data_IF_324439226526
#
_entry.id   IF_324439226526
#
_cell.length_a   1.000
_cell.length_b   1.000
_cell.length_c   1.000
_cell.angle_alpha   90.00
_cell.angle_beta   90.00
_cell.angle_gamma   90.00
#
_symmetry.space_group_name_H-M   'P 1'
#
loop_
_entity.id
_entity.type
_entity.pdbx_description
1 polymer ?
#
# COMPACT_ATOMS: atom_id res chain seq x y z
N UNK A 1 4.59 -14.61 8.12
CA UNK A 1 4.19 -13.23 8.15
C UNK A 1 3.52 -12.62 7.08
N UNK A 2 3.38 -11.84 7.14
CA UNK A 2 2.20 -10.64 6.70
C UNK A 2 3.06 -9.20 5.96
N UNK A 3 3.18 -8.76 5.22
CA UNK A 3 3.83 -7.50 4.75
C UNK A 3 2.90 -6.32 5.22
N UNK A 4 3.31 -5.05 6.23
CA UNK A 4 2.55 -4.09 5.64
C UNK A 4 2.67 -3.23 4.44
N UNK A 5 2.10 -3.76 3.36
CA UNK A 5 1.95 -3.10 1.59
C UNK A 5 0.93 -2.13 1.90
N UNK A 6 1.36 -1.00 2.30
CA UNK A 6 0.66 0.37 1.60
C UNK A 6 0.79 1.63 0.79
N UNK A 7 0.18 2.08 -0.09
CA UNK A 7 0.43 2.74 -1.14
C UNK A 7 1.49 3.84 -0.56
N UNK A 8 1.14 4.62 0.52
CA UNK A 8 1.93 5.96 1.04
C UNK A 8 3.60 5.43 1.40
N UNK A 9 3.17 4.14 2.01
CA UNK A 9 4.77 3.23 1.79
C UNK A 9 5.51 3.45 0.24
N UNK A 10 4.93 3.14 -0.71
CA UNK A 10 5.18 2.85 -1.78
C UNK A 10 5.48 4.44 -2.07
N UNK A 11 4.89 5.44 -2.02
CA UNK A 11 5.00 6.52 -2.25
C UNK A 11 6.16 7.01 -1.96
N UNK A 12 6.74 6.96 -0.59
CA UNK A 12 7.79 7.54 0.35
C UNK A 12 9.07 6.72 -0.25
N UNK A 13 8.89 5.57 -0.80
CA UNK A 13 10.11 4.65 -1.38
C UNK A 13 10.67 4.75 -2.88
N UNK A 14 9.78 5.51 -3.57
CA UNK A 14 9.47 5.95 -5.04
C UNK A 14 10.36 7.36 -4.69
N UNK A 15 9.65 8.06 -4.13
CA UNK A 15 10.30 9.96 -3.75
C UNK A 15 11.55 9.68 -2.77
N UNK A 16 12.15 9.01 -2.25
CA UNK A 16 13.52 8.30 -1.79
C UNK A 16 14.50 8.79 -2.85
N UNK A 17 14.17 8.07 -3.99
CA UNK A 17 15.07 8.17 -5.18
C UNK A 17 15.71 9.47 -5.61
N UNK A 18 14.65 10.27 -5.64
CA UNK A 18 15.05 11.79 -6.07
C UNK A 18 16.20 12.84 -4.73
N UNK A 19 16.95 13.35 -5.07
CA UNK A 19 17.62 14.41 -3.93
C UNK A 19 16.51 15.00 -3.03
N UNK A 20 15.70 15.74 -3.76
CA UNK A 20 14.75 16.76 -3.64
C UNK A 20 13.50 16.17 -4.13
N UNK A 21 11.97 17.30 -3.84
CA UNK A 21 11.25 16.87 -4.26
C UNK A 21 10.19 18.42 -5.23
N UNK A 22 10.28 18.37 -6.09
CA UNK A 22 9.68 19.60 -7.02
C UNK A 22 8.28 18.67 -6.86
N UNK A 23 7.47 19.83 -7.84
CA UNK A 23 6.42 19.28 -8.55
C UNK A 23 6.26 17.77 -9.50
N UNK A 24 7.38 17.97 -10.36
CA UNK A 24 7.23 17.08 -11.55
C UNK A 24 7.83 15.80 -10.97
N UNK A 25 8.53 15.55 -9.72
CA UNK A 25 8.76 14.14 -8.58
C UNK A 25 7.95 13.48 -8.13
N UNK A 26 6.53 14.78 -7.44
CA UNK A 26 5.42 14.17 -7.03
C UNK A 26 4.47 13.50 -7.92
N UNK A 27 3.93 14.07 -8.86
CA UNK A 27 3.38 14.21 -9.34
C UNK A 27 3.41 12.60 -10.41
N UNK A 28 5.10 12.51 -10.85
CA UNK A 28 5.24 11.56 -11.61
C UNK A 28 4.87 10.09 -10.31
N UNK A 29 5.29 10.26 -9.42
CA UNK A 29 5.33 9.87 -8.25
C UNK A 29 3.55 8.85 -8.19
N UNK A 30 2.95 10.48 -8.34
CA UNK A 30 1.61 10.05 -8.23
C UNK A 30 0.96 9.65 -9.13
N UNK A 31 1.21 9.34 -10.33
CA UNK A 31 0.98 8.12 -11.68
C UNK A 31 1.22 6.99 -11.59
N UNK A 32 2.34 6.88 -11.07
CA UNK A 32 3.11 5.75 -10.54
C UNK A 32 1.67 4.75 -10.04
N UNK A 33 1.55 5.69 -8.36
CA UNK A 33 0.61 5.05 -7.49
C UNK A 33 -0.74 4.77 -8.24
N UNK A 34 -1.60 5.54 -8.88
CA UNK A 34 -2.68 5.81 -9.83
C UNK A 34 -2.55 4.41 -10.86
N UNK A 35 -1.32 4.03 -11.68
CA UNK A 35 -1.57 2.64 -12.07
C UNK A 35 -1.93 1.51 -11.60
N UNK A 36 -0.65 1.44 -9.82
CA UNK A 36 -0.61 -0.03 -9.16
C UNK A 36 -2.07 -0.74 -9.56
N UNK A 37 -3.53 -0.46 -9.11
CA UNK A 37 -4.43 -0.75 -9.54
C UNK A 37 -4.96 -1.50 -11.40
N UNK A 38 -4.23 -1.22 -12.13
CA UNK A 38 -3.67 -1.28 -13.61
C UNK A 38 -2.63 -3.28 -13.82
N UNK A 39 -1.84 -3.65 -12.36
CA UNK A 39 -1.28 -4.64 -12.62
C UNK A 39 -2.49 -6.00 -12.29
N UNK A 40 -2.65 -6.70 -13.47
CA UNK A 40 -3.11 -7.87 -13.18
C UNK A 40 -2.48 -9.08 -12.75
N UNK A 41 -2.60 -9.48 -11.32
CA UNK A 41 -2.25 -10.25 -10.46
C UNK A 41 -1.98 -12.01 -11.06
N UNK A 42 -3.09 -12.36 -11.65
CA UNK A 42 -3.15 -13.48 -12.46
C UNK A 42 -2.71 -13.59 -13.86
N UNK A 43 -2.68 -12.20 -14.85
CA UNK A 43 -1.76 -12.66 -15.62
C UNK A 43 0.16 -11.82 -15.29
N UNK A 44 0.28 -11.38 -14.48
CA UNK A 44 1.36 -10.86 -13.73
C UNK A 44 1.99 -9.77 -14.87
N UNK A 45 1.36 -9.02 -15.37
CA UNK A 45 1.08 -7.94 -16.85
C UNK A 45 0.84 -6.93 -16.09
N UNK A 46 1.27 -5.66 -16.78
CA UNK A 46 0.86 -3.85 -16.61
C UNK A 46 -0.44 -3.99 -17.60
N UNK A 47 -1.22 -3.45 -17.73
CA UNK A 47 -1.97 -2.81 -18.64
C UNK A 47 -1.86 -1.53 -18.81
N UNK A 48 -1.20 -0.84 -20.16
CA UNK A 48 -1.50 0.13 -20.34
C UNK A 48 -2.00 0.74 -21.30
N UNK A 49 -2.31 2.42 -21.06
CA UNK A 49 -3.37 2.68 -22.02
C UNK A 49 -2.68 3.85 -22.65
N UNK A 50 -3.15 4.65 -23.83
CA UNK A 50 -2.93 5.69 -24.97
C UNK A 50 -2.42 6.68 -23.73
N UNK A 51 -3.83 7.19 -23.02
CA UNK A 51 -3.49 8.19 -22.10
C UNK A 51 -2.20 7.98 -20.95
N UNK A 52 -1.84 6.68 -20.47
CA UNK A 52 -0.54 6.39 -19.91
C UNK A 52 0.03 6.73 -20.63
N UNK A 53 0.59 5.71 -21.88
CA UNK A 53 1.58 6.77 -22.60
C UNK A 53 1.58 8.26 -22.85
N UNK A 54 0.49 8.48 -23.30
CA UNK A 54 0.94 10.60 -23.53
C UNK A 54 1.48 10.93 -21.67
N UNK A 55 1.16 10.15 -20.90
CA UNK A 55 1.20 11.09 -19.42
C UNK A 55 2.69 10.62 -19.21
N UNK A 56 3.46 9.25 -19.75
CA UNK A 56 4.82 9.15 -19.44
C UNK A 56 5.44 9.61 -20.66
N UNK A 57 5.11 9.68 -21.62
CA UNK A 57 6.28 10.92 -22.52
C UNK A 57 6.16 12.58 -21.44
N UNK A 58 5.72 12.73 -20.88
CA UNK A 58 5.64 13.85 -19.99
C UNK A 58 6.83 13.74 -18.86
N UNK A 59 6.45 12.84 -18.20
CA UNK A 59 7.07 12.44 -17.06
C UNK A 59 8.30 11.45 -17.30
N UNK A 60 9.35 11.50 -18.20
CA UNK A 60 10.13 10.52 -18.61
C UNK A 60 11.56 10.58 -18.06
N UNK A 61 11.74 12.02 -17.71
CA UNK A 61 13.11 11.96 -16.69
C UNK A 61 12.59 11.36 -15.53
N UNK A 62 11.93 11.51 -14.73
CA UNK A 62 11.39 11.08 -13.75
C UNK A 62 11.13 9.81 -13.48
N UNK A 63 10.58 8.92 -14.76
CA UNK A 63 10.48 7.65 -14.79
C UNK A 63 11.92 7.18 -15.44
N UNK A 64 12.72 7.66 -15.89
CA UNK A 64 13.84 7.05 -16.08
C UNK A 64 15.08 6.89 -14.75
N UNK A 65 14.81 7.83 -13.57
CA UNK A 65 15.51 8.19 -12.59
C UNK A 65 14.82 6.89 -11.48
N UNK A 66 13.62 6.62 -11.60
CA UNK A 66 12.70 5.67 -10.67
C UNK A 66 13.35 4.36 -11.52
N UNK A 67 13.34 4.09 -12.78
CA UNK A 67 13.58 2.77 -13.83
C UNK A 67 15.71 2.45 -13.57
N UNK A 68 16.57 3.48 -13.46
CA UNK A 68 17.49 3.49 -13.15
C UNK A 68 17.93 2.40 -11.84
N UNK A 69 17.27 2.89 -10.95
CA UNK A 69 17.32 1.89 -9.58
C UNK A 69 17.19 0.43 -9.71
N UNK A 70 16.95 -0.15 -11.26
CA UNK A 70 16.49 -1.06 -11.64
C UNK A 70 17.83 -1.77 -12.55
N UNK A 71 18.93 -0.67 -13.17
CA UNK A 71 19.78 -0.69 -14.19
C UNK A 71 19.10 -0.26 -15.12
N UNK A 72 17.87 -0.70 -15.14
CA UNK A 72 17.22 -0.24 -16.41
C UNK A 72 18.25 1.07 -17.35
N UNK A 73 18.29 1.22 -18.72
CA UNK A 73 18.37 2.33 -19.33
C UNK A 73 17.61 2.41 -20.59
N UNK A 74 16.53 3.54 -20.35
CA UNK A 74 15.59 3.78 -22.07
C UNK A 74 16.24 5.07 -22.16
N UNK A 75 16.71 4.64 -23.60
CA UNK A 75 17.28 5.73 -24.38
C UNK A 75 16.46 6.77 -25.17
N UNK A 76 16.37 7.58 -25.83
CA UNK A 76 15.67 8.70 -26.48
C UNK A 76 13.93 8.86 -26.04
N UNK A 77 13.35 8.88 -26.83
CA UNK A 77 11.70 9.34 -26.37
C UNK A 77 10.89 7.95 -26.14
N UNK A 78 9.72 8.07 -25.86
CA UNK A 78 9.42 6.80 -26.09
C UNK A 78 8.34 7.12 -27.41
N UNK A 79 8.38 6.12 -28.42
CA UNK A 79 8.03 6.04 -29.76
C UNK A 79 6.43 5.52 -29.67
N UNK A 80 6.72 4.47 -28.76
CA UNK A 80 5.21 3.74 -28.47
C UNK A 80 4.41 2.99 -27.34
N UNK A 81 3.81 2.23 -27.20
CA UNK A 81 2.95 1.82 -26.07
C UNK A 81 3.61 0.74 -25.45
N UNK A 82 4.40 -0.04 -26.20
CA UNK A 82 5.45 -1.01 -25.78
C UNK A 82 6.53 -0.64 -24.85
N UNK A 83 7.37 0.13 -25.54
CA UNK A 83 8.57 0.85 -24.80
C UNK A 83 7.88 1.26 -23.48
N UNK A 84 6.48 2.17 -23.60
CA UNK A 84 5.91 2.89 -22.09
C UNK A 84 6.00 1.92 -21.09
N UNK A 85 4.96 0.43 -21.31
CA UNK A 85 4.52 -0.72 -20.50
C UNK A 85 5.94 -0.95 -20.12
N UNK A 86 7.18 -1.32 -20.99
CA UNK A 86 8.40 -1.78 -20.55
C UNK A 86 8.89 -0.87 -19.43
N UNK A 87 9.54 0.52 -19.49
CA UNK A 87 9.91 0.89 -18.40
C UNK A 87 8.93 1.16 -17.20
N UNK A 88 7.36 1.50 -17.30
CA UNK A 88 6.29 1.34 -16.30
C UNK A 88 6.46 0.41 -15.83
N UNK A 89 7.00 -1.05 -16.14
CA UNK A 89 6.72 -2.44 -15.53
C UNK A 89 8.19 -2.96 -14.48
N UNK A 90 9.07 -1.72 -15.39
CA UNK A 90 10.19 -2.04 -14.30
C UNK A 90 9.94 -1.36 -13.27
N UNK A 91 9.39 -0.28 -12.64
CA UNK A 91 8.92 0.66 -12.13
C UNK A 91 8.18 -0.04 -11.22
N UNK A 92 7.04 -0.98 -11.50
CA UNK A 92 5.71 -1.19 -10.94
C UNK A 92 5.91 -2.78 -10.35
N UNK A 93 6.47 -3.58 -11.27
CA UNK A 93 6.53 -4.83 -10.86
C UNK A 93 7.38 -5.11 -9.71
N UNK A 94 8.54 -4.43 -9.06
CA UNK A 94 9.24 -4.62 -7.94
C UNK A 94 8.18 -4.39 -6.87
N UNK A 95 7.08 -3.52 -6.93
CA UNK A 95 6.40 -3.00 -6.06
C UNK A 95 5.61 -4.07 -5.34
N UNK A 96 5.03 -4.67 -6.67
CA UNK A 96 3.66 -5.67 -6.39
C UNK A 96 3.58 -7.37 -6.90
N UNK A 97 5.04 -7.48 -8.00
CA UNK A 97 4.83 -8.78 -8.49
C UNK A 97 4.67 -9.38 -7.74
N UNK A 98 5.48 -9.82 -6.68
CA UNK A 98 6.04 -10.47 -5.61
C UNK A 98 5.05 -10.97 -4.19
N UNK A 99 4.11 -10.02 -3.84
CA UNK A 99 3.11 -10.09 -3.15
C UNK A 99 1.89 -10.82 -3.35
N UNK A 100 1.20 -10.97 -2.03
CA UNK A 100 -0.25 -12.07 -2.28
C UNK A 100 -1.32 -11.31 -2.43
N UNK A 101 -2.32 -11.77 -2.79
CA UNK A 101 -3.48 -11.25 -3.24
C UNK A 101 -4.10 -10.14 -2.26
N UNK A 102 -3.61 -10.69 -0.88
CA UNK A 102 -4.18 -10.13 -0.06
C UNK A 102 -3.20 -8.68 0.54
N UNK A 103 -2.29 -8.52 0.48
CA UNK A 103 -1.00 -7.17 0.08
C UNK A 103 -1.30 -6.62 -0.78
N UNK A 104 -1.65 -6.91 -2.21
CA UNK A 104 -1.88 -6.18 -3.41
C UNK A 104 -3.59 -5.33 -2.70
N UNK A 105 -4.42 -6.27 -2.41
CA UNK A 105 -5.33 -5.71 -1.79
C UNK A 105 -5.56 -4.40 -0.77
N UNK A 106 -4.47 -4.38 -0.06
CA UNK A 106 -4.21 -3.49 0.65
C UNK A 106 -3.79 -2.15 0.52
N UNK A 107 -2.60 -2.46 -0.80
CA UNK A 107 -1.97 -1.16 -1.23
C UNK A 107 -3.35 -0.58 -2.18
N UNK A 108 -4.39 -1.34 -2.86
CA UNK A 108 -5.51 -0.97 -3.55
C UNK A 108 -6.25 0.05 -2.33
N UNK A 109 -6.48 -0.32 -1.46
CA UNK A 109 -7.00 0.24 -0.31
C UNK A 109 -6.65 1.61 0.37
N UNK A 110 -5.63 1.80 -0.03
CA UNK A 110 -4.94 2.79 0.88
C UNK A 110 -4.21 3.81 0.07
N UNK A 111 -4.34 3.46 -1.64
CA UNK A 111 -3.99 4.77 -2.40
C UNK A 111 -4.66 6.21 -2.34
N UNK A 112 -6.02 6.78 -1.57
CA UNK A 112 -6.42 8.07 -1.17
C UNK A 112 -5.79 8.12 0.02
N UNK A 113 -4.89 7.55 1.13
CA UNK A 113 -3.56 8.04 1.99
C UNK A 113 -2.44 8.49 1.18
N UNK A 114 -2.07 7.92 -0.07
CA UNK A 114 -0.70 8.33 -0.76
C UNK A 114 -1.01 9.52 -1.74
N UNK A 115 -2.92 9.80 -2.10
CA UNK A 115 -3.02 11.07 -2.46
C UNK A 115 -2.77 11.91 -1.98
N UNK A 116 -3.66 12.00 -0.47
CA UNK A 116 -3.20 12.77 0.75
C UNK A 116 -1.73 13.04 1.19
N UNK A 117 -0.81 12.28 1.10
CA UNK A 117 0.11 12.18 1.36
C UNK A 117 1.22 12.99 0.30
N UNK A 118 0.87 12.95 -0.86
CA UNK A 118 1.16 13.73 -2.30
C UNK A 118 0.85 15.16 -2.22
N UNK A 119 -0.07 15.48 -1.45
CA UNK A 119 -1.24 16.80 -1.41
C UNK A 119 -0.68 17.72 -1.01
N UNK A 120 0.36 17.10 0.01
CA UNK A 120 1.28 18.42 1.33
C UNK A 120 2.25 19.50 -0.19
N UNK A 121 2.42 20.63 0.40
CA UNK A 121 2.91 21.56 -0.09
C UNK A 121 4.34 21.26 0.26
N UNK A 122 5.25 21.06 -1.04
CA UNK A 122 6.10 20.66 -0.91
C UNK A 122 7.37 20.94 0.15
N UNK A 123 7.40 21.76 0.64
CA UNK A 123 8.38 22.19 2.15
C UNK A 123 7.96 21.17 2.97
N UNK A 124 6.56 20.80 2.99
CA UNK A 124 6.65 20.13 4.25
C UNK A 124 6.58 18.20 3.70
N UNK A 125 6.30 17.78 2.69
CA UNK A 125 6.66 16.47 1.58
C UNK A 125 7.95 16.24 1.95
N UNK A 126 9.06 17.21 1.55
CA UNK A 126 10.47 17.47 1.48
C UNK A 126 10.62 16.60 2.89
N UNK A 127 10.48 17.60 4.74
CA UNK A 127 10.50 17.42 5.92
C UNK A 127 9.89 16.24 5.83
N UNK A 128 9.12 15.54 5.78
CA UNK A 128 8.42 14.69 5.92
C UNK A 128 8.87 12.76 5.31
N UNK A 129 9.55 13.44 3.98
CA UNK A 129 10.05 12.58 3.01
C UNK A 129 11.85 12.23 3.62
N UNK A 130 12.53 13.46 4.11
CA UNK A 130 14.09 13.49 4.74
C UNK A 130 14.18 12.74 5.95
N UNK A 131 12.62 13.00 6.52
CA UNK A 131 12.13 12.06 8.01
C UNK A 131 12.21 10.58 7.70
N UNK A 132 11.64 10.39 6.65
CA UNK A 132 11.27 9.08 6.67
C UNK A 132 12.77 8.32 6.21
N UNK A 133 13.53 8.67 4.85
CA UNK A 133 14.73 8.56 4.54
C UNK A 133 15.39 8.02 5.79
N UNK A 134 15.64 8.95 6.64
CA UNK A 134 16.39 8.55 7.95
C UNK A 134 15.74 7.54 8.45
N UNK A 135 14.65 7.32 8.55
CA UNK A 135 14.30 5.93 9.53
C UNK A 135 14.44 4.22 8.73
N UNK A 136 13.93 4.68 7.43
CA UNK A 136 14.46 3.78 6.26
C UNK A 136 15.38 3.69 5.80
N UNK A 137 17.11 3.94 6.31
CA UNK A 137 18.30 4.02 4.92
C UNK A 137 18.27 2.93 4.67
N UNK A 138 18.05 1.71 5.02
CA UNK A 138 18.69 0.56 4.27
C UNK A 138 17.48 0.50 2.95
N UNK A 139 16.38 0.54 2.75
CA UNK A 139 15.70 0.77 1.59
C UNK A 139 15.87 1.89 0.89
N UNK A 140 16.40 3.09 1.43
CA UNK A 140 17.27 4.20 0.20
C UNK A 140 18.38 4.01 -0.05
N UNK A 141 19.40 2.67 0.17
CA UNK A 141 20.39 2.57 -0.09
C UNK A 141 20.50 1.38 -0.32
N UNK A 142 19.98 0.21 0.15
CA UNK A 142 20.00 -0.90 -0.73
C UNK A 142 18.89 -1.59 -1.76
N UNK A 143 17.60 -0.94 -2.02
CA UNK A 143 16.69 -1.28 -2.72
C UNK A 143 16.91 -0.72 -3.98
N UNK A 144 17.89 -1.69 -4.71
CA UNK A 144 18.07 -0.99 -6.11
C UNK A 144 18.21 -2.66 -6.89
N UNK A 145 18.34 -3.22 -8.01
CA UNK A 145 18.91 -4.38 -8.58
C UNK A 145 20.21 -4.39 -9.04
N UNK A 146 21.12 -5.13 -9.70
CA UNK A 146 22.63 -4.86 -9.67
C UNK A 146 22.50 -5.64 -11.07
N UNK A 147 23.92 -5.18 -11.70
CA UNK A 147 24.25 -5.13 -13.23
C UNK A 147 24.45 -6.57 -13.41
N UNK A 148 23.98 -7.87 -14.56
CA UNK A 148 24.54 -8.72 -14.54
C UNK A 148 25.40 -9.10 -15.61
N UNK A 149 26.53 -9.30 -14.94
CA UNK A 149 27.76 -9.89 -15.76
C UNK A 149 27.75 -10.25 -17.70
N UNK A 150 28.08 -9.48 -18.66
CA UNK A 150 27.13 -9.74 -20.16
C UNK A 150 26.35 -9.32 -20.43
N UNK A 151 25.53 -8.69 -19.92
CA UNK A 151 23.89 -7.53 -20.05
C UNK A 151 24.76 -6.29 -20.20
N UNK A 152 25.08 -6.10 -20.91
CA UNK A 152 25.19 -4.28 -21.91
C UNK A 152 24.00 -3.18 -21.65
N UNK A 153 23.07 -4.07 -22.66
CA UNK A 153 21.80 -3.09 -22.58
C UNK A 153 20.42 -4.30 -21.61
N UNK A 154 20.27 -3.26 -20.88
CA UNK A 154 18.69 -3.64 -20.24
C UNK A 154 17.84 -3.74 -20.77
N UNK A 155 17.01 -4.53 -21.53
CA UNK A 155 15.64 -4.41 -21.85
C UNK A 155 14.68 -5.18 -21.36
N UNK A 156 13.80 -5.09 -21.30
CA UNK A 156 12.26 -5.63 -20.59
C UNK A 156 11.89 -7.09 -21.78
N UNK A 157 11.48 -8.14 -21.33
CA UNK A 157 11.70 -9.09 -21.94
C UNK A 157 13.02 -10.14 -22.69
N UNK A 158 14.38 -9.62 -21.88
CA UNK A 158 15.45 -10.20 -22.43
C UNK A 158 15.61 -11.45 -21.51
N UNK A 159 15.52 -12.41 -22.24
CA UNK A 159 15.93 -13.21 -21.92
C UNK A 159 17.49 -14.16 -21.23
N UNK A 160 17.47 -13.94 -20.16
CA UNK A 160 19.12 -14.36 -19.64
C UNK A 160 19.81 -15.44 -19.82
N UNK A 161 20.96 -15.94 -19.78
CA UNK A 161 21.23 -17.50 -20.32
C UNK A 161 21.00 -18.16 -19.61
N UNK A 162 20.07 -18.24 -18.34
CA UNK A 162 19.30 -19.20 -17.55
C UNK A 162 18.20 -19.89 -18.06
N UNK A 163 17.48 -18.54 -19.09
CA UNK A 163 16.25 -18.69 -19.65
C UNK A 163 15.60 -17.93 -18.75
N UNK A 164 15.52 -17.27 -17.59
CA UNK A 164 14.70 -16.19 -17.29
C UNK A 164 14.84 -14.85 -17.94
N UNK A 165 13.62 -14.15 -17.69
CA UNK A 165 13.59 -13.12 -18.00
C UNK A 165 13.91 -11.86 -17.11
N UNK A 166 14.46 -10.55 -17.54
CA UNK A 166 15.33 -9.85 -16.95
C UNK A 166 14.04 -9.13 -15.75
N UNK A 167 12.91 -9.26 -16.07
CA UNK A 167 12.02 -8.34 -15.49
C UNK A 167 11.43 -9.55 -14.40
N UNK A 168 12.47 -10.38 -13.99
CA UNK A 168 11.96 -11.43 -13.05
C UNK A 168 13.07 -11.47 -11.74
N UNK A 169 14.10 -10.69 -12.41
CA UNK A 169 15.50 -10.94 -11.19
C UNK A 169 15.53 -9.21 -10.70
N UNK A 170 14.07 -8.60 -10.94
CA UNK A 170 14.16 -7.31 -10.20
C UNK A 170 14.00 -7.39 -8.95
N UNK A 171 14.68 -6.20 -8.25
CA UNK A 171 14.63 -6.20 -6.29
C UNK A 171 13.57 -6.06 -6.29
N UNK A 172 12.40 -7.01 -5.74
CA UNK A 172 11.43 -6.44 -4.62
C UNK A 172 11.39 -5.75 -4.22
N UNK A 173 10.17 -4.50 -3.90
CA UNK A 173 10.41 -3.21 -2.76
C UNK A 173 10.66 -4.14 -1.22
N UNK A 174 11.73 -3.83 -0.58
CA UNK A 174 11.12 -4.81 1.11
C UNK A 174 10.67 -4.29 2.20
N UNK A 175 8.70 -4.56 1.76
CA UNK A 175 8.45 -4.08 3.03
C UNK A 175 8.78 -4.43 4.30
N UNK A 176 7.82 -3.46 5.21
CA UNK A 176 8.68 -4.20 6.50
C UNK A 176 7.38 -4.88 6.67
N UNK A 177 7.47 -6.31 7.90
CA UNK A 177 6.73 -7.16 8.56
C UNK A 177 5.86 -6.38 9.12
N UNK A 178 4.86 -6.66 8.87
CA UNK A 178 3.84 -6.19 10.29
C UNK A 178 3.94 -7.08 11.66
N UNK A 179 4.46 -6.26 12.76
CA UNK A 179 4.28 -6.51 14.24
C UNK A 179 2.84 -7.66 14.33
N UNK A 180 3.18 -8.85 14.57
CA UNK A 180 1.52 -9.68 14.65
C UNK A 180 1.67 -8.86 16.30
N UNK A 181 0.97 -8.35 16.39
CA UNK A 181 0.37 -8.11 17.67
C UNK A 181 -0.59 -8.73 18.82
N UNK A 182 0.50 -9.60 19.30
CA UNK A 182 0.29 -10.30 20.64
C UNK A 182 0.58 -9.44 21.42
N UNK A 183 -1.06 -8.92 21.56
CA UNK A 183 -1.98 -8.40 22.53
C UNK A 183 -1.64 -9.83 23.95
N UNK A 184 -0.31 -9.82 24.47
CA UNK A 184 0.03 -10.40 25.72
C UNK A 184 -0.82 -9.65 26.99
N UNK A 185 -2.22 -9.46 26.57
CA UNK A 185 -2.98 -8.64 27.97
C UNK A 185 -2.56 -9.24 29.26
N UNK A 186 -1.39 -8.98 29.98
CA UNK A 186 -1.16 -9.58 31.15
C UNK A 186 -2.54 -8.96 32.30
N UNK A 187 -2.72 -9.46 32.48
CA UNK A 187 -4.47 -9.36 33.90
C UNK A 187 -3.97 -9.32 34.70
N UNK A 188 -3.66 -7.97 34.91
CA UNK A 188 -3.20 -7.12 36.03
C UNK A 188 -4.83 -6.76 36.90
N UNK A 189 -5.36 -7.92 37.37
CA UNK A 189 -5.93 -7.55 38.65
C UNK A 189 -6.66 -8.73 39.40
N UNK A 190 -6.16 -9.58 40.11
CA UNK A 190 -6.34 -10.69 41.26
C UNK A 190 -7.40 -9.88 42.47
N UNK A 191 -8.07 -9.46 42.29
CA UNK A 191 -8.91 -8.97 43.35
C UNK A 191 -10.01 -10.47 43.46
N UNK A 192 -10.23 -11.26 44.50
CA UNK A 192 -10.66 -12.61 45.01
C UNK A 192 -12.67 -12.64 45.32
N UNK A 193 -13.48 -13.51 45.08
CA UNK A 193 -14.39 -13.59 45.13
C UNK A 193 -15.63 -12.73 46.10
N UNK A 194 -16.52 -12.90 45.87
CA UNK A 194 -17.88 -12.48 46.67
C UNK A 194 -19.39 -13.16 45.61
N UNK A 195 -20.00 -13.01 46.82
CA UNK A 195 -20.98 -14.27 46.36
C UNK A 195 -21.98 -14.55 45.51
N UNK A 196 -22.97 -15.82 45.23
CA UNK A 196 -23.49 -15.91 44.89
C UNK A 196 -24.85 -15.73 45.88
N UNK A 197 -25.72 -14.95 45.80
CA UNK A 197 -27.00 -15.45 46.27
C UNK A 197 -28.53 -15.92 45.62
N UNK A 198 -28.83 -16.99 46.13
CA UNK A 198 -29.80 -17.90 44.83
C UNK A 198 -31.23 -17.34 44.65
N UNK A 199 -32.10 -18.23 43.63
CA UNK A 199 -33.35 -17.68 43.74
C UNK A 199 -34.64 -18.39 44.34
N UNK A 200 -35.28 -17.27 44.84
CA UNK A 200 -37.01 -18.32 45.04
C UNK A 200 -37.97 -17.43 44.40
N UNK A 201 -39.25 -18.07 43.94
CA UNK A 201 -40.20 -17.04 43.08
C UNK A 201 -41.70 -17.88 43.82
N UNK A 202 -42.62 -17.08 43.33
CA UNK A 202 -43.97 -17.31 43.33
C UNK A 202 -45.04 -17.35 45.18
N UNK A 203 -45.99 -16.25 44.94
CA UNK A 203 -47.25 -16.97 45.01
C UNK A 203 -47.64 -17.37 46.63
N UNK A 204 -48.90 -17.23 47.45
CA UNK A 204 -50.22 -16.86 47.06
C UNK A 204 -50.92 -15.89 48.29
N UNK A 205 -51.83 -15.87 48.67
CA UNK A 205 -53.48 -15.89 47.72
C UNK A 205 -54.87 -15.12 48.36
N UNK A 206 -55.76 -14.57 48.07
CA UNK A 206 -56.81 -14.12 47.90
C UNK A 206 -57.15 -13.08 49.35
N UNK A 207 -58.22 -12.59 49.54
CA UNK A 207 -59.26 -11.91 48.98
C UNK A 207 -60.35 -11.20 49.68
N UNK A 208 -61.53 -9.91 49.46
CA UNK A 208 -62.52 -9.57 49.75
C UNK A 208 -62.69 -8.31 49.41
N UNK A 209 -63.93 -7.45 48.99
CA UNK A 209 -65.16 -8.12 49.23
C UNK A 209 -66.36 -6.73 48.56
N UNK A 210 -66.72 -6.44 47.13
CA UNK A 210 -67.97 -6.07 46.62
C UNK A 210 -68.21 -4.84 47.82
N UNK A 211 -68.66 -3.56 47.37
CA UNK A 211 -70.00 -2.97 47.22
C UNK A 211 -69.53 -2.09 46.01
N UNK A 212 -70.18 -1.59 44.78
CA UNK A 212 -71.29 -1.25 44.36
C UNK A 212 -71.50 0.12 45.12
N UNK A 213 -71.54 1.26 43.78
CA UNK A 213 -72.59 1.90 44.00
C UNK A 213 -72.02 3.28 42.66
N UNK A 214 -72.55 2.95 41.42
CA UNK A 214 -73.04 4.70 40.76
C UNK A 214 -73.64 5.79 41.13
N UNK A 215 -73.14 6.65 41.03
CA UNK A 215 -73.38 7.24 39.44
C UNK A 215 -72.27 8.05 38.77
N UNK A 216 -72.50 8.24 37.15
CA UNK A 216 -71.99 8.87 36.60
C UNK A 216 -72.50 10.31 37.06
N UNK A 217 -71.86 11.70 36.53
CA UNK A 217 -71.10 12.42 35.51
C UNK A 217 -70.40 13.23 35.76
N UNK A 218 -69.26 13.70 34.60
CA UNK A 218 -68.92 15.26 34.61
C UNK A 218 -67.60 15.80 35.92
N UNK A 219 -66.96 16.63 35.16
CA UNK A 219 -66.14 16.76 34.15
C UNK A 219 -64.81 15.90 33.79
#
# INVERSE_FOLDING_TARGET
MCFDCSAPFIAYSLLSTFSDIAENERDAVQVIIELLPCYDVLAGELYVTHEAHVVARIFLEEFRAMARRHCYIQEGPLEDIAETRELLSVIILPLVRHLSQSEYNNIRRTIEDADTLLSHPLPALNELLNKWRLQNFEIVSEWHSYAIEGVEDYRFGLELPNGIRLEEVLMPLPYPTKQDNNDSGYSTEDEGPKPRHERRRKQQIRSHATQVNNPRPVY
#
